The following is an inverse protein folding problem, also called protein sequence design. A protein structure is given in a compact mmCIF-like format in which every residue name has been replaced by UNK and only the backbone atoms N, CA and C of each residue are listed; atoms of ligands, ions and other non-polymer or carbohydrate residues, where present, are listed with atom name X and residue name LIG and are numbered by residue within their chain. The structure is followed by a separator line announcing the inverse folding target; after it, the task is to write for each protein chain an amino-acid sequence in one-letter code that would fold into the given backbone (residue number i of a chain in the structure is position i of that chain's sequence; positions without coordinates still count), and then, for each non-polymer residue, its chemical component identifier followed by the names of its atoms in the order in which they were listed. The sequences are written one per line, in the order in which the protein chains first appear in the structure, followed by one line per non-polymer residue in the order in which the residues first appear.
data_IF_173095361467
#
_entry.id   IF_173095361467
#
_cell.length_a   1.000
_cell.length_b   1.000
_cell.length_c   1.000
_cell.angle_alpha   90.00
_cell.angle_beta   90.00
_cell.angle_gamma   90.00
#
_symmetry.space_group_name_H-M   'P 1'
#
loop_
_entity.id
_entity.type
_entity.pdbx_description
1 polymer ?
#
# COMPACT_ATOMS: atom_id res chain seq x y z
N UNK A 1 -7.39 11.45 -76.14
CA UNK A 1 -6.82 12.27 -74.83
C UNK A 1 -7.40 11.36 -73.74
N UNK A 2 -6.49 10.43 -73.42
CA UNK A 2 -7.49 9.55 -72.45
C UNK A 2 -6.82 9.78 -70.96
N UNK A 3 -7.83 10.43 -69.94
CA UNK A 3 -7.61 11.06 -68.94
C UNK A 3 -6.98 9.60 -68.01
N UNK A 4 -5.99 9.28 -67.40
CA UNK A 4 -5.89 7.94 -66.40
C UNK A 4 -6.68 8.38 -64.85
N UNK A 5 -7.41 8.13 -64.75
CA UNK A 5 -7.83 7.97 -62.95
C UNK A 5 -6.81 7.08 -62.08
N UNK A 6 -6.28 7.72 -61.17
CA UNK A 6 -5.25 7.69 -60.15
C UNK A 6 -6.10 6.91 -59.07
N UNK A 7 -5.63 5.45 -58.99
CA UNK A 7 -6.37 4.50 -58.12
C UNK A 7 -5.61 5.09 -56.87
N UNK A 8 -6.73 6.18 -56.06
CA UNK A 8 -5.86 6.08 -54.75
C UNK A 8 -6.64 4.75 -53.60
N UNK A 9 -5.43 4.20 -53.44
CA UNK A 9 -5.06 2.66 -51.75
C UNK A 9 -5.57 4.16 -50.88
N UNK A 10 -6.72 3.81 -50.46
CA UNK A 10 -6.76 4.10 -49.14
C UNK A 10 -6.53 2.73 -47.73
N UNK A 11 -5.35 3.43 -47.55
CA UNK A 11 -4.66 3.05 -46.15
C UNK A 11 -5.68 2.81 -45.25
N UNK A 12 -6.37 1.54 -44.88
CA UNK A 12 -7.11 1.43 -43.63
C UNK A 12 -6.15 1.53 -42.49
N UNK A 13 -5.90 2.73 -41.75
CA UNK A 13 -5.67 2.12 -40.20
C UNK A 13 -6.31 1.40 -39.82
N UNK A 14 -5.24 0.34 -39.49
CA UNK A 14 -5.52 -0.56 -38.17
C UNK A 14 -4.92 0.32 -37.42
N UNK A 15 -6.77 0.60 -36.67
CA UNK A 15 -7.00 1.33 -34.69
C UNK A 15 -6.40 0.02 -34.08
N UNK A 16 -5.20 -0.22 -33.85
CA UNK A 16 -4.76 -0.89 -32.72
C UNK A 16 -4.83 0.23 -31.47
N UNK A 17 -5.55 0.18 -30.98
CA UNK A 17 -5.96 0.72 -29.57
C UNK A 17 -4.95 -0.09 -28.55
N UNK A 18 -3.55 0.49 -28.63
CA UNK A 18 -2.32 0.40 -27.73
C UNK A 18 -2.87 0.81 -26.06
N UNK A 19 -4.06 -0.10 -25.09
CA UNK A 19 -4.21 0.16 -23.93
C UNK A 19 -3.07 0.97 -23.73
N UNK A 20 -2.78 2.21 -23.60
CA UNK A 20 -2.06 2.82 -22.69
C UNK A 20 -2.53 2.31 -21.44
N UNK A 21 -1.34 1.23 -20.58
CA UNK A 21 -1.17 1.12 -19.56
C UNK A 21 -1.00 2.38 -18.81
N UNK A 22 -1.56 3.39 -18.65
CA UNK A 22 -1.21 3.86 -17.53
C UNK A 22 -0.75 3.73 -16.40
N UNK A 23 0.60 3.93 -15.69
CA UNK A 23 0.88 2.97 -14.91
C UNK A 23 0.64 3.86 -13.73
N UNK A 24 -0.12 2.86 -13.04
CA UNK A 24 -1.33 2.96 -12.58
C UNK A 24 -0.76 3.28 -10.95
N UNK A 25 0.55 3.12 -10.69
CA UNK A 25 1.18 2.99 -9.60
C UNK A 25 2.32 3.90 -9.34
N UNK A 26 2.67 5.11 -9.52
CA UNK A 26 3.80 6.11 -9.60
C UNK A 26 4.59 5.96 -8.06
N UNK A 27 5.10 5.54 -8.06
CA UNK A 27 5.70 6.18 -6.39
C UNK A 27 6.74 7.43 -6.56
N UNK A 28 5.83 8.51 -6.25
CA UNK A 28 6.88 9.59 -6.42
C UNK A 28 6.60 10.17 -4.87
N UNK A 29 7.84 10.43 -4.76
CA UNK A 29 7.99 11.31 -3.46
C UNK A 29 7.68 12.69 -3.21
N UNK A 30 7.35 13.15 -3.86
CA UNK A 30 7.63 14.75 -4.20
C UNK A 30 6.80 15.36 -2.93
N UNK A 31 6.98 16.28 -2.52
CA UNK A 31 6.71 17.32 -1.21
C UNK A 31 6.53 18.83 -1.93
N UNK A 32 5.32 18.85 -2.84
CA UNK A 32 5.27 20.04 -3.38
C UNK A 32 4.14 20.89 -1.96
N UNK A 33 4.29 22.09 -2.04
CA UNK A 33 3.74 23.38 -0.77
C UNK A 33 2.34 23.62 -1.96
N UNK A 34 1.20 23.32 -1.42
CA UNK A 34 0.14 23.43 -1.98
C UNK A 34 -1.04 24.98 -1.21
N UNK A 35 -1.43 25.61 -1.47
CA UNK A 35 -2.41 26.45 -1.18
C UNK A 35 -1.42 28.32 -0.69
N UNK A 36 -2.25 29.05 -0.07
CA UNK A 36 -1.69 30.34 0.15
C UNK A 36 -1.50 30.63 1.58
N UNK A 37 -0.73 31.46 2.10
CA UNK A 37 -0.20 31.42 3.67
C UNK A 37 0.61 30.50 4.15
N UNK A 38 0.38 29.59 5.33
CA UNK A 38 1.41 28.85 5.63
C UNK A 38 1.51 27.34 4.68
N UNK A 39 0.41 27.33 3.58
CA UNK A 39 0.52 25.76 2.90
C UNK A 39 0.34 25.36 3.47
N UNK A 40 -0.07 23.83 3.05
CA UNK A 40 -0.07 22.25 3.03
C UNK A 40 0.99 21.58 1.81
N UNK A 41 2.10 20.84 2.66
CA UNK A 41 2.89 20.25 2.25
C UNK A 41 2.38 18.71 1.47
N UNK A 42 2.41 18.58 0.59
CA UNK A 42 1.66 17.22 -0.17
C UNK A 42 2.39 16.40 -0.02
N UNK A 43 1.81 14.74 0.23
CA UNK A 43 2.47 13.16 0.71
C UNK A 43 2.60 12.45 -0.66
N UNK A 44 3.79 12.61 -1.65
CA UNK A 44 3.35 12.73 -2.95
C UNK A 44 2.97 13.53 -3.64
N UNK A 45 3.31 13.17 -5.08
CA UNK A 45 3.19 14.02 -6.50
C UNK A 45 1.73 14.62 -6.58
N UNK A 46 0.61 13.60 -5.76
CA UNK A 46 -1.26 13.92 -6.54
C UNK A 46 -1.63 13.87 -4.89
N UNK A 47 -0.37 14.34 -3.54
CA UNK A 47 -1.00 13.49 -2.12
C UNK A 47 -1.36 12.70 -2.05
N UNK A 48 -1.69 11.88 -2.79
CA UNK A 48 -2.65 10.40 -2.41
C UNK A 48 -1.75 9.31 -1.70
N UNK A 49 -0.10 9.51 -1.38
CA UNK A 49 0.77 8.44 -1.47
C UNK A 49 0.12 7.75 -0.09
N UNK A 50 0.27 8.20 0.55
CA UNK A 50 -0.29 7.18 1.73
C UNK A 50 -1.56 6.51 1.49
N UNK A 51 -2.56 6.58 0.48
CA UNK A 51 -3.64 5.59 0.02
C UNK A 51 -2.71 4.26 -0.68
N UNK A 52 -2.10 4.74 -1.90
CA UNK A 52 -1.35 3.69 -1.78
C UNK A 52 -0.64 2.68 -1.13
N UNK A 53 0.04 3.12 -0.31
CA UNK A 53 1.32 2.64 0.81
C UNK A 53 -0.07 1.53 1.55
N UNK A 54 -1.04 2.22 2.26
CA UNK A 54 -2.09 1.41 2.81
C UNK A 54 -2.40 0.32 2.07
N UNK A 55 -2.91 1.04 1.03
CA UNK A 55 -3.81 -0.42 -0.22
C UNK A 55 -2.56 -1.59 -0.51
N UNK A 56 -1.48 -1.45 -0.47
CA UNK A 56 -0.17 -1.99 -0.78
C UNK A 56 -0.31 -3.00 0.96
N UNK A 57 0.19 -2.22 1.88
CA UNK A 57 0.16 -3.35 3.14
C UNK A 57 -1.23 -4.00 3.44
N UNK A 58 -2.37 -3.46 2.92
CA UNK A 58 -3.39 -4.46 3.67
C UNK A 58 -3.72 -5.60 1.98
N UNK A 59 -3.03 -5.51 0.74
CA UNK A 59 -3.22 -6.60 -0.11
C UNK A 59 -1.78 -7.27 -0.59
N UNK A 60 -0.69 -6.95 0.08
CA UNK A 60 0.22 -8.05 -0.07
C UNK A 60 0.42 -8.77 0.80
N UNK A 61 -0.01 -10.15 0.73
CA UNK A 61 -0.05 -11.18 1.79
C UNK A 61 1.51 -11.33 2.55
N UNK A 62 2.73 -11.07 1.69
CA UNK A 62 3.95 -11.27 2.39
C UNK A 62 4.59 -10.14 3.11
N UNK A 63 3.78 -9.01 2.20
CA UNK A 63 4.23 -7.22 3.14
C UNK A 63 3.17 -7.42 4.61
N UNK A 64 1.87 -7.49 3.98
CA UNK A 64 1.23 -7.41 5.58
C UNK A 64 1.75 -9.17 6.56
N UNK A 65 1.95 -9.89 6.32
CA UNK A 65 2.52 -10.97 7.14
C UNK A 65 3.74 -10.22 8.05
N UNK A 66 4.82 -9.73 7.20
CA UNK A 66 6.49 -8.91 7.57
C UNK A 66 5.71 -7.40 8.65
N UNK A 67 4.94 -7.25 8.19
CA UNK A 67 4.08 -5.64 8.97
C UNK A 67 4.22 -6.21 10.67
N UNK A 68 2.82 -7.40 10.36
CA UNK A 68 2.32 -7.85 11.82
C UNK A 68 3.35 -8.59 12.82
N UNK A 69 4.37 -9.10 12.08
CA UNK A 69 5.21 -9.86 12.82
C UNK A 69 6.17 -8.31 13.61
N UNK A 70 6.76 -7.59 12.98
CA UNK A 70 7.23 -6.31 13.30
C UNK A 70 6.91 -5.42 14.00
N UNK A 71 5.40 -5.86 13.83
CA UNK A 71 4.28 -4.71 15.28
C UNK A 71 4.50 -6.20 16.52
N UNK A 72 4.27 -6.95 16.65
CA UNK A 72 4.43 -8.01 17.88
C UNK A 72 5.52 -8.31 18.37
N UNK A 73 7.11 -8.22 18.01
CA UNK A 73 8.20 -8.11 18.07
C UNK A 73 8.20 -6.74 18.51
N UNK A 74 7.84 -5.33 18.14
CA UNK A 74 8.06 -4.20 18.34
C UNK A 74 7.32 -3.96 20.31
N UNK A 75 6.35 -4.95 19.94
CA UNK A 75 5.26 -5.03 21.25
C UNK A 75 5.52 -5.80 22.09
N UNK A 76 6.94 -6.82 22.57
CA UNK A 76 7.43 -7.78 22.79
C UNK A 76 6.05 -8.70 23.33
N UNK A 77 6.28 -9.25 24.42
CA UNK A 77 5.05 -9.88 25.65
C UNK A 77 4.16 -9.01 26.12
N UNK A 78 4.54 -7.82 26.05
CA UNK A 78 3.67 -7.20 27.00
C UNK A 78 4.07 -5.19 27.45
N UNK A 79 3.14 -4.46 27.65
CA UNK A 79 3.81 -2.84 28.12
C UNK A 79 3.72 -2.81 29.88
N UNK A 80 4.00 -2.48 30.21
CA UNK A 80 4.74 -2.35 31.58
C UNK A 80 4.70 -0.28 32.31
N UNK A 81 3.27 0.16 32.27
CA UNK A 81 3.26 1.15 32.71
C UNK A 81 4.18 1.54 33.96
N UNK A 82 4.86 2.49 34.37
CA UNK A 82 5.71 3.25 35.46
C UNK A 82 4.87 3.41 36.22
N UNK A 83 5.02 3.43 37.79
CA UNK A 83 4.11 3.70 39.13
C UNK A 83 4.54 5.40 38.54
N UNK A 84 5.21 6.26 38.31
CA UNK A 84 5.32 7.54 37.71
C UNK A 84 4.20 8.02 36.62
N UNK A 85 3.98 7.13 35.98
CA UNK A 85 2.78 7.52 35.05
C UNK A 85 1.83 6.31 34.68
N UNK A 86 1.28 6.28 36.31
CA UNK A 86 -0.14 5.33 36.57
C UNK A 86 -1.13 6.07 36.54
N UNK A 87 -1.32 7.20 36.05
CA UNK A 87 -2.44 7.31 35.39
C UNK A 87 -2.72 7.12 34.35
N UNK A 88 -1.59 6.57 33.67
CA UNK A 88 -1.82 6.23 32.22
C UNK A 88 -2.30 4.62 32.09
N UNK A 89 -1.88 3.97 33.04
CA UNK A 89 -2.02 2.96 33.22
C UNK A 89 -3.25 2.07 32.56
N UNK A 90 -4.12 2.33 33.50
CA UNK A 90 -5.58 1.89 32.51
C UNK A 90 -6.16 1.88 31.58
N UNK A 91 -6.39 3.60 31.48
CA UNK A 91 -6.57 3.99 30.15
C UNK A 91 -5.93 5.62 29.41
N UNK A 92 -6.00 5.64 28.05
CA UNK A 92 -4.83 6.65 28.27
C UNK A 92 -6.03 7.67 27.31
N UNK A 93 -7.20 7.57 27.45
CA UNK A 93 -8.65 8.59 27.04
C UNK A 93 -9.70 8.28 27.64
N UNK A 94 -10.91 9.38 27.47
CA UNK A 94 -11.82 8.35 28.04
C UNK A 94 -12.97 7.72 27.04
N UNK A 95 -12.12 7.25 25.81
CA UNK A 95 -12.77 6.04 25.04
C UNK A 95 -12.35 4.87 26.12
N UNK A 96 -11.40 4.71 26.89
CA UNK A 96 -11.17 3.08 26.98
C UNK A 96 -9.77 2.81 26.97
N UNK A 97 -9.66 3.46 25.67
CA UNK A 97 -7.89 2.63 25.12
C UNK A 97 -6.89 2.48 25.91
N UNK A 98 -6.54 1.40 25.83
CA UNK A 98 -5.17 0.93 26.84
C UNK A 98 -4.01 1.56 26.02
N UNK A 99 -2.80 1.60 26.81
CA UNK A 99 -1.54 2.25 26.57
C UNK A 99 -1.13 0.81 25.69
N UNK A 100 -1.40 -0.45 25.87
CA UNK A 100 -0.76 -1.35 24.77
C UNK A 100 -1.57 -1.23 23.70
N UNK A 101 -2.86 -0.68 23.48
CA UNK A 101 -4.00 -0.25 21.93
C UNK A 101 -3.48 0.81 21.23
N UNK A 102 -2.94 2.13 21.94
CA UNK A 102 -2.74 3.21 21.56
C UNK A 102 -1.18 2.68 20.83
N UNK A 103 -0.34 2.28 21.57
CA UNK A 103 0.81 1.78 20.52
C UNK A 103 0.69 0.87 19.51
N UNK A 104 0.59 -0.12 19.74
CA UNK A 104 -0.02 -1.06 18.52
C UNK A 104 -0.95 -0.50 17.26
N UNK A 105 -1.50 0.71 17.51
CA UNK A 105 -2.14 1.70 16.49
C UNK A 105 -1.18 2.02 15.78
N UNK A 106 -0.03 3.01 16.77
CA UNK A 106 0.61 3.95 16.02
C UNK A 106 1.66 3.17 15.48
N UNK A 107 2.20 1.95 15.80
CA UNK A 107 2.88 1.08 14.91
C UNK A 107 2.75 0.86 13.85
N UNK A 108 0.87 0.13 13.55
CA UNK A 108 0.70 -0.07 12.56
C UNK A 108 0.64 1.20 11.73
N UNK A 109 0.67 2.16 11.92
CA UNK A 109 0.60 3.39 11.49
C UNK A 109 2.25 3.76 10.95
N UNK A 110 2.65 3.44 11.65
CA UNK A 110 4.90 3.41 11.34
C UNK A 110 5.04 2.51 10.38
N UNK A 111 5.08 1.17 10.61
CA UNK A 111 5.13 0.12 9.20
C UNK A 111 4.02 0.42 8.32
N UNK A 112 3.38 0.77 8.28
CA UNK A 112 2.74 1.23 6.88
C UNK A 112 3.28 2.10 5.86
N UNK A 113 3.47 3.57 6.73
CA UNK A 113 3.66 4.70 5.67
C UNK A 113 4.85 5.47 6.59
N UNK A 114 5.36 4.71 7.27
CA UNK A 114 6.49 5.82 8.49
C UNK A 114 6.55 6.53 9.31
N UNK A 115 4.80 6.90 9.10
CA UNK A 115 4.66 8.15 10.29
C UNK A 115 3.39 7.83 11.31
N UNK A 116 3.30 8.48 11.81
CA UNK A 116 2.48 8.15 12.67
C UNK A 116 2.03 9.76 13.31
N UNK A 117 0.51 9.44 13.81
CA UNK A 117 0.13 11.13 14.38
C UNK A 117 -0.88 10.50 15.92
N UNK A 118 -0.96 11.28 16.70
CA UNK A 118 -1.52 11.15 18.55
C UNK A 118 -1.82 12.25 18.57
N UNK A 119 -2.91 12.86 18.80
CA UNK A 119 -4.04 13.85 19.24
C UNK A 119 -3.94 13.63 20.95
N UNK A 120 -3.03 14.51 21.47
CA UNK A 120 -3.00 15.10 22.47
C UNK A 120 -3.77 16.20 23.00
N UNK A 121 -4.35 15.77 24.08
CA UNK A 121 -5.38 17.10 25.20
C UNK A 121 -4.97 17.48 26.00
N UNK A 122 -4.94 18.58 26.42
CA UNK A 122 -4.04 19.25 27.55
C UNK A 122 -4.88 19.86 28.80
N UNK A 123 -5.03 19.52 30.05
CA UNK A 123 -5.56 20.58 30.65
C UNK A 123 -4.93 21.49 31.02
N UNK A 124 -5.54 22.96 31.83
CA UNK A 124 -5.44 23.86 31.42
C UNK A 124 -4.39 24.39 32.43
N UNK A 125 -3.14 23.71 32.66
CA UNK A 125 -1.81 24.15 33.23
C UNK A 125 -1.28 23.29 31.90
N UNK A 126 -1.45 22.87 30.91
CA UNK A 126 -0.56 22.65 30.29
C UNK A 126 -0.17 20.78 30.08
N UNK A 127 -0.58 20.43 31.18
CA UNK A 127 -0.33 18.93 31.35
C UNK A 127 -1.13 18.19 29.78
N UNK A 128 -0.34 17.24 29.65
CA UNK A 128 -1.39 16.05 28.78
C UNK A 128 -2.60 15.40 29.80
N UNK A 129 -3.89 15.12 29.13
CA UNK A 129 -4.83 14.43 29.77
C UNK A 129 -5.30 12.88 29.38
N UNK A 130 -5.42 13.38 27.57
CA UNK A 130 -6.03 12.55 26.75
C UNK A 130 -5.23 11.99 25.41
N UNK A 131 -4.90 10.93 25.40
CA UNK A 131 -4.23 10.16 23.99
C UNK A 131 -5.03 9.76 22.96
N UNK A 132 -5.41 10.30 21.65
CA UNK A 132 -6.04 9.65 20.84
C UNK A 132 -4.89 9.22 19.42
N UNK A 133 -4.89 8.12 18.68
CA UNK A 133 -4.56 7.39 17.87
C UNK A 133 -5.26 8.23 16.65
N UNK A 134 -4.56 9.09 15.76
CA UNK A 134 -4.98 10.03 14.40
C UNK A 134 -4.66 8.72 12.85
N UNK A 135 -5.88 8.82 12.43
CA UNK A 135 -5.75 7.98 11.22
C UNK A 135 -4.76 9.05 9.99
N UNK A 136 -2.82 8.55 10.53
CA UNK A 136 -2.04 9.46 9.60
C UNK A 136 -2.17 9.68 8.14
N UNK A 137 -3.09 9.08 7.69
CA UNK A 137 -3.44 9.28 5.93
C UNK A 137 -4.32 10.55 5.61
N UNK A 138 -5.01 10.79 7.09
CA UNK A 138 -6.04 12.01 7.41
C UNK A 138 -4.90 13.23 8.19
N UNK A 139 -3.90 13.39 7.81
CA UNK A 139 -2.79 14.08 8.58
C UNK A 139 -1.67 14.49 7.21
N UNK A 140 -1.68 16.42 7.05
CA UNK A 140 -0.66 16.98 6.46
C UNK A 140 0.00 17.89 7.12
N UNK A 141 1.27 18.11 7.07
CA UNK A 141 2.16 19.23 7.78
C UNK A 141 1.81 20.47 7.31
N UNK A 142 2.03 21.68 7.57
CA UNK A 142 2.27 22.58 6.83
C UNK A 142 3.60 23.08 6.40
N UNK A 143 3.87 23.66 5.83
CA UNK A 143 4.84 24.90 4.97
C UNK A 143 5.98 25.05 6.24
N UNK A 144 6.01 25.35 7.10
CA UNK A 144 6.72 25.41 8.50
C UNK A 144 6.80 24.41 9.04
N UNK A 145 6.11 23.71 9.09
CA UNK A 145 6.19 22.00 9.74
C UNK A 145 5.58 22.72 11.48
N UNK A 146 4.96 23.75 12.00
CA UNK A 146 4.27 24.01 13.35
C UNK A 146 3.32 23.71 13.09
N UNK A 147 2.21 23.35 12.21
CA UNK A 147 1.05 23.09 12.20
C UNK A 147 1.26 21.30 11.81
N UNK A 148 -0.19 20.64 11.83
CA UNK A 148 -0.73 19.42 11.84
C UNK A 148 -1.94 19.69 10.94
N UNK A 149 -2.48 19.19 9.58
CA UNK A 149 -3.42 19.86 9.24
C UNK A 149 -4.63 18.20 9.11
N UNK A 150 -5.60 18.28 9.76
CA UNK A 150 -6.23 17.41 9.96
C UNK A 150 -7.53 17.57 8.69
N UNK A 151 -7.75 16.37 8.06
CA UNK A 151 -9.01 16.37 6.93
C UNK A 151 -9.66 14.86 7.37
N UNK A 152 -11.04 15.11 8.08
CA UNK A 152 -11.47 13.88 8.34
C UNK A 152 -12.50 13.21 6.82
N UNK A 153 -12.13 13.80 5.40
CA UNK A 153 -12.56 12.90 4.62
C UNK A 153 -11.05 12.79 3.85
N UNK A 154 -10.09 12.73 4.72
CA UNK A 154 -8.78 12.77 3.77
C UNK A 154 -8.54 13.94 2.49
N UNK A 155 -7.24 13.56 1.96
CA UNK A 155 -6.72 14.97 1.34
C UNK A 155 -6.80 13.66 -0.39
N UNK A 156 -7.21 15.26 -1.08
CA UNK A 156 -7.03 14.81 -2.20
C UNK A 156 -5.79 15.91 -3.27
N UNK A 157 -5.53 15.73 -4.72
CA UNK A 157 -4.25 16.67 -5.55
C UNK A 157 -4.09 17.57 -4.80
N UNK A 158 -5.32 18.71 -4.62
CA UNK A 158 -5.40 19.80 -4.73
C UNK A 158 -6.05 20.63 -3.28
N UNK A 159 -5.81 19.38 -2.72
CA UNK A 159 -6.90 19.95 -1.26
C UNK A 159 -6.02 20.53 -0.13
N UNK A 160 -6.19 21.73 0.92
CA UNK A 160 -5.82 22.56 1.59
C UNK A 160 -6.98 22.49 2.66
N UNK A 161 -7.81 21.90 2.51
CA UNK A 161 -9.17 21.80 3.44
C UNK A 161 -8.90 20.85 4.57
N UNK A 162 -8.91 21.12 6.15
CA UNK A 162 -8.59 20.58 7.24
C UNK A 162 -8.97 21.51 8.43
N UNK A 163 -9.23 21.05 9.77
CA UNK A 163 -8.72 21.48 10.84
C UNK A 163 -7.29 21.58 11.00
N UNK A 164 -6.72 22.49 11.93
CA UNK A 164 -5.42 23.06 11.84
C UNK A 164 -5.28 23.26 13.29
N UNK A 165 -4.18 22.34 13.81
CA UNK A 165 -3.66 22.33 15.08
C UNK A 165 -2.13 22.06 15.17
N UNK A 166 -1.67 22.97 16.48
CA UNK A 166 -0.46 23.15 16.57
C UNK A 166 -0.02 21.67 16.73
N UNK A 167 1.56 22.14 16.05
CA UNK A 167 2.24 20.89 16.19
C UNK A 167 3.02 20.52 17.56
N UNK A 168 3.01 19.75 18.25
CA UNK A 168 3.34 19.60 19.46
C UNK A 168 5.50 19.25 19.36
N UNK A 169 6.31 20.64 19.93
CA UNK A 169 6.92 20.26 19.54
C UNK A 169 8.00 21.30 19.22
N UNK A 170 7.10 22.21 18.11
CA UNK A 170 6.87 22.90 17.13
C UNK A 170 6.85 24.30 17.69
N UNK A 171 5.15 23.97 18.74
CA UNK A 171 4.58 25.42 18.97
C UNK A 171 4.25 25.65 20.32
N UNK A 172 4.37 26.60 20.98
CA UNK A 172 3.86 26.55 22.67
C UNK A 172 2.50 26.48 22.37
N UNK A 173 2.08 26.09 24.27
CA UNK A 173 1.22 25.79 24.65
C UNK A 173 0.20 26.74 24.79
N UNK A 174 -1.10 26.98 24.07
CA UNK A 174 -2.00 27.64 24.15
C UNK A 174 -3.27 27.23 24.71
N UNK A 175 -3.36 27.99 26.36
CA UNK A 175 -4.50 27.39 27.11
C UNK A 175 -6.07 27.41 26.46
N UNK A 176 -6.08 28.39 25.56
CA UNK A 176 -7.48 28.48 24.93
C UNK A 176 -7.40 27.40 23.45
N UNK A 177 -6.26 26.98 23.19
CA UNK A 177 -6.60 26.12 22.12
C UNK A 177 -5.59 24.21 22.87
N UNK A 178 -6.82 23.96 23.59
CA UNK A 178 -5.73 23.00 24.58
C UNK A 178 -5.53 21.33 23.84
N UNK A 179 -5.25 21.15 22.61
CA UNK A 179 -5.31 20.18 22.10
C UNK A 179 -3.96 20.07 20.66
N UNK A 180 -3.49 19.58 20.81
CA UNK A 180 -1.91 19.52 20.18
C UNK A 180 -1.74 18.21 19.25
N UNK A 181 -1.05 18.31 17.80
CA UNK A 181 -1.01 16.71 17.64
C UNK A 181 0.73 16.48 17.15
N UNK A 182 1.01 15.37 17.97
CA UNK A 182 2.35 14.81 17.96
C UNK A 182 2.23 14.10 16.77
N UNK A 183 3.30 14.87 15.81
CA UNK A 183 3.23 14.23 14.22
C UNK A 183 4.92 13.66 14.48
N UNK A 184 4.72 12.00 14.50
CA UNK A 184 5.88 11.35 13.98
C UNK A 184 6.42 11.83 12.89
N UNK A 185 7.87 11.93 11.99
CA UNK A 185 8.01 12.36 10.76
C UNK A 185 9.60 11.56 10.87
N UNK A 186 10.02 10.78 11.86
CA UNK A 186 11.66 10.64 11.74
C UNK A 186 12.25 12.05 11.78
N UNK A 187 13.52 11.69 10.89
CA UNK A 187 14.18 13.15 11.71
C UNK A 187 14.13 14.32 10.65
N UNK A 188 12.90 14.06 9.62
CA UNK A 188 12.62 15.37 9.03
C UNK A 188 13.56 16.12 8.06
N UNK A 189 14.88 15.73 7.78
CA UNK A 189 15.91 16.62 7.50
C UNK A 189 16.35 16.68 6.06
N UNK A 190 15.57 15.25 5.45
CA UNK A 190 15.56 15.10 3.74
C UNK A 190 14.30 15.20 3.03
N UNK A 191 13.35 14.86 4.10
CA UNK A 191 11.63 15.02 3.32
C UNK A 191 10.74 15.48 4.72
N UNK A 192 9.60 16.03 4.17
CA UNK A 192 9.02 16.90 5.14
C UNK A 192 7.93 14.98 6.03
N UNK A 193 7.49 14.07 4.97
CA UNK A 193 7.33 12.54 5.54
C UNK A 193 8.49 11.21 5.56
N UNK A 194 8.38 11.05 6.51
CA UNK A 194 9.23 9.52 6.59
C UNK A 194 8.91 8.89 5.64
N UNK A 195 9.97 7.65 4.67
CA UNK A 195 9.46 6.69 3.93
C UNK A 195 9.41 5.30 4.48
N UNK A 196 8.10 4.86 3.99
CA UNK A 196 8.23 3.55 4.76
C UNK A 196 9.17 2.47 5.13
N UNK A 197 9.22 1.47 6.29
CA UNK A 197 10.46 0.92 6.09
C UNK A 197 10.61 -0.06 4.82
N UNK A 198 9.42 -0.47 4.36
CA UNK A 198 9.48 -1.43 3.08
C UNK A 198 9.54 -0.88 1.71
N UNK A 199 9.06 0.78 1.79
CA UNK A 199 9.31 1.47 0.36
C UNK A 199 10.47 1.27 -0.80
N UNK A 200 11.51 0.68 -0.40
CA UNK A 200 12.59 0.22 -1.61
C UNK A 200 12.19 -1.06 -2.31
N UNK A 201 11.17 -1.96 -1.49
CA UNK A 201 10.52 -3.00 -2.38
C UNK A 201 8.96 -2.84 -2.55
N UNK A 202 8.56 -1.42 -3.52
CA UNK A 202 7.26 -1.21 -3.54
C UNK A 202 6.66 -1.52 -4.73
N UNK A 203 7.85 -1.90 -5.78
CA UNK A 203 7.37 -2.50 -6.91
C UNK A 203 7.24 -4.17 -6.95
N UNK A 204 8.09 -4.32 -6.07
CA UNK A 204 7.70 -6.15 -5.88
C UNK A 204 6.60 -6.14 -5.15
N UNK A 205 6.54 -5.42 -4.26
CA UNK A 205 4.74 -5.64 -3.45
C UNK A 205 3.73 -5.11 -4.75
N UNK A 206 4.19 -4.36 -5.70
CA UNK A 206 2.62 -4.05 -6.49
C UNK A 206 3.25 -5.53 -7.41
N UNK A 207 4.21 -5.89 -7.76
CA UNK A 207 4.30 -7.22 -8.76
C UNK A 207 3.30 -8.27 -7.88
N UNK A 208 3.82 -8.86 -6.38
CA UNK A 208 2.70 -9.75 -5.96
C UNK A 208 1.17 -9.59 -5.98
N UNK A 209 0.85 -8.59 -6.16
CA UNK A 209 -0.49 -8.23 -6.15
C UNK A 209 -1.08 -8.27 -7.40
N UNK A 210 -0.76 -7.84 -8.10
CA UNK A 210 -0.96 -7.81 -9.59
C UNK A 210 -1.02 -9.34 -10.13
N UNK A 211 0.51 -10.10 -9.67
CA UNK A 211 0.54 -11.51 -9.86
C UNK A 211 -0.79 -11.99 -9.16
N UNK A 212 -0.76 -11.87 -7.82
CA UNK A 212 -2.10 -12.25 -7.63
C UNK A 212 -3.48 -12.27 -8.67
N UNK A 213 -3.65 -10.79 -8.80
CA UNK A 213 -5.04 -10.41 -9.58
C UNK A 213 -5.15 -11.33 -10.85
N UNK A 214 -3.61 -11.38 -11.80
CA UNK A 214 -3.61 -12.21 -12.47
C UNK A 214 -3.87 -13.53 -12.86
N UNK A 215 -3.13 -14.38 -11.62
CA UNK A 215 -3.62 -15.95 -11.22
C UNK A 215 -5.06 -15.72 -11.07
N UNK A 216 -5.82 -14.94 -10.28
CA UNK A 216 -7.22 -14.76 -10.03
C UNK A 216 -8.45 -15.14 -11.34
N UNK A 217 -7.42 -14.20 -11.94
CA UNK A 217 -8.32 -14.03 -13.62
C UNK A 217 -8.44 -14.87 -14.49
N UNK A 218 -6.90 -15.49 -14.43
CA UNK A 218 -6.70 -16.42 -15.10
C UNK A 218 -7.45 -18.17 -14.65
N UNK A 219 -7.40 -18.65 -13.37
CA UNK A 219 -8.45 -18.87 -12.63
C UNK A 219 -10.09 -18.85 -13.56
N UNK A 220 -10.51 -17.78 -12.84
CA UNK A 220 -12.04 -17.34 -12.89
C UNK A 220 -12.53 -17.24 -14.32
N UNK A 221 -11.69 -17.11 -15.05
CA UNK A 221 -11.56 -17.75 -16.65
C UNK A 221 -11.41 -18.77 -17.63
N UNK A 222 -10.88 -19.80 -16.60
CA UNK A 222 -10.75 -21.29 -17.03
C UNK A 222 -9.23 -21.13 -18.07
N UNK A 223 -8.62 -20.48 -17.28
CA UNK A 223 -7.08 -20.85 -17.94
C UNK A 223 -7.07 -19.81 -19.63
N UNK A 224 -8.11 -19.36 -20.42
CA UNK A 224 -8.90 -19.38 -21.03
C UNK A 224 -7.75 -18.80 -22.43
N UNK A 225 -7.07 -19.58 -23.10
CA UNK A 225 -6.29 -19.10 -24.36
C UNK A 225 -7.19 -18.37 -25.51
N UNK A 226 -6.83 -17.04 -25.39
CA UNK A 226 -6.86 -16.13 -26.40
C UNK A 226 -7.46 -16.77 -27.40
N UNK A 227 -8.71 -16.42 -28.11
CA UNK A 227 -9.32 -16.86 -29.26
C UNK A 227 -9.49 -15.75 -30.66
N UNK A 228 -8.56 -15.99 -31.67
CA UNK A 228 -8.97 -15.14 -32.63
C UNK A 228 -10.20 -16.22 -33.75
N UNK A 229 -11.33 -15.42 -33.31
CA UNK A 229 -12.62 -15.64 -34.49
C UNK A 229 -12.71 -15.11 -35.96
N UNK A 230 -11.84 -15.39 -37.08
CA UNK A 230 -11.90 -15.03 -37.93
C UNK A 230 -12.97 -15.33 -39.12
N UNK A 231 -14.09 -14.43 -39.25
CA UNK A 231 -15.29 -14.68 -39.87
C UNK A 231 -15.23 -14.27 -41.16
N UNK A 232 -14.98 -15.25 -42.36
CA UNK A 232 -15.43 -14.04 -43.80
C UNK A 232 -16.38 -13.04 -43.82
N UNK A 233 -16.02 -11.91 -44.84
CA UNK A 233 -17.05 -10.89 -45.02
C UNK A 233 -17.53 -11.75 -46.18
N UNK A 234 -18.20 -12.61 -46.22
CA UNK A 234 -18.83 -13.24 -47.62
C UNK A 234 -20.04 -12.66 -48.02
N UNK A 235 -21.23 -12.04 -47.28
CA UNK A 235 -21.82 -11.80 -47.13
C UNK A 235 -22.24 -10.26 -47.14
N UNK A 236 -21.56 -9.05 -47.43
CA UNK A 236 -21.61 -7.74 -47.43
C UNK A 236 -22.63 -7.20 -46.53
N UNK A 237 -22.26 -7.91 -45.04
CA UNK A 237 -23.45 -7.13 -43.81
C UNK A 237 -22.80 -6.04 -43.54
N UNK A 238 -24.24 -5.24 -42.78
CA UNK A 238 -24.22 -4.20 -42.63
C UNK A 238 -23.19 -4.15 -41.21
N UNK A 239 -22.61 -3.04 -40.64
CA UNK A 239 -21.99 -2.45 -39.53
C UNK A 239 -22.97 -3.05 -38.32
N UNK A 240 -24.35 -2.85 -38.17
CA UNK A 240 -24.95 -2.85 -37.49
C UNK A 240 -25.20 -4.84 -37.29
N UNK A 241 -25.08 -5.56 -38.65
CA UNK A 241 -25.53 -6.65 -38.59
C UNK A 241 -24.31 -7.43 -38.41
N UNK A 242 -23.10 -7.05 -38.43
CA UNK A 242 -21.68 -7.49 -37.29
C UNK A 242 -22.04 -7.45 -36.34
N UNK A 243 -22.57 -6.29 -35.70
CA UNK A 243 -22.39 -6.58 -34.02
C UNK A 243 -23.13 -7.08 -33.61
N UNK A 244 -24.87 -7.49 -34.24
CA UNK A 244 -25.68 -8.78 -33.61
C UNK A 244 -24.94 -9.64 -33.61
N UNK A 245 -23.84 -10.56 -34.87
CA UNK A 245 -22.88 -11.35 -35.22
C UNK A 245 -22.15 -11.73 -34.01
N UNK A 246 -21.33 -10.38 -33.67
CA UNK A 246 -20.32 -10.16 -32.90
C UNK A 246 -21.46 -10.69 -31.39
N UNK A 247 -22.19 -9.85 -30.77
CA UNK A 247 -23.16 -10.28 -29.77
C UNK A 247 -23.84 -11.47 -29.77
N UNK A 248 -24.18 -12.33 -30.49
CA UNK A 248 -24.68 -13.44 -30.68
C UNK A 248 -23.19 -14.71 -30.42
N UNK A 249 -22.13 -14.46 -30.91
CA UNK A 249 -20.74 -15.14 -30.32
C UNK A 249 -20.31 -15.29 -29.06
N UNK A 250 -20.57 -13.24 -28.56
CA UNK A 250 -20.68 -13.36 -26.44
C UNK A 250 -21.67 -13.98 -25.75
N UNK A 251 -22.34 -14.04 -26.54
CA UNK A 251 -23.60 -14.55 -25.68
C UNK A 251 -23.33 -16.59 -25.45
N UNK A 252 -22.72 -16.62 -26.74
CA UNK A 252 -22.91 -18.18 -26.93
C UNK A 252 -21.60 -18.79 -26.34
N UNK A 253 -20.38 -18.30 -26.37
CA UNK A 253 -18.96 -18.52 -25.43
C UNK A 253 -18.86 -17.99 -24.12
N UNK A 254 -19.51 -17.43 -23.72
CA UNK A 254 -19.13 -16.73 -22.56
C UNK A 254 -20.04 -16.59 -21.27
N UNK A 255 -19.97 -17.73 -20.34
CA UNK A 255 -20.98 -17.52 -19.19
C UNK A 255 -21.21 -15.77 -18.70
N UNK A 256 -19.91 -16.16 -17.86
CA UNK A 256 -19.57 -14.50 -17.04
C UNK A 256 -18.61 -13.94 -17.69
N UNK A 257 -17.86 -14.29 -19.06
CA UNK A 257 -16.19 -13.93 -19.72
C UNK A 257 -15.90 -13.57 -20.68
N UNK A 258 -16.92 -12.54 -20.91
CA UNK A 258 -17.07 -11.96 -22.61
C UNK A 258 -15.88 -11.49 -22.99
N UNK A 259 -14.43 -11.64 -22.42
CA UNK A 259 -13.95 -10.60 -23.02
C UNK A 259 -12.16 -11.37 -23.54
N UNK A 260 -12.22 -12.46 -23.95
CA UNK A 260 -11.18 -13.28 -24.48
C UNK A 260 -10.81 -14.00 -25.64
N UNK A 261 -11.44 -13.01 -26.35
CA UNK A 261 -11.60 -13.73 -28.04
C UNK A 261 -11.89 -12.24 -28.57
N UNK A 262 -11.07 -12.40 -29.97
CA UNK A 262 -10.86 -10.97 -30.88
C UNK A 262 -11.82 -12.03 -32.20
N UNK A 263 -13.07 -11.09 -32.99
CA UNK A 263 -13.58 -10.95 -33.76
C UNK A 263 -12.88 -10.16 -35.12
N UNK A 264 -12.12 -10.74 -36.05
CA UNK A 264 -11.63 -10.32 -37.23
C UNK A 264 -12.73 -10.35 -38.46
N UNK A 265 -12.55 -9.75 -39.26
CA UNK A 265 -13.61 -9.72 -40.48
C UNK A 265 -12.94 -9.59 -41.68
N UNK A 266 -12.76 -10.81 -42.54
CA UNK A 266 -11.59 -10.73 -43.40
C UNK A 266 -12.06 -11.02 -44.96
N UNK A 267 -11.51 -10.32 -45.63
CA UNK A 267 -11.71 -9.99 -47.38
C UNK A 267 -11.57 -11.27 -48.10
N UNK A 268 -11.58 -12.70 -47.39
CA UNK A 268 -11.08 -13.93 -48.60
C UNK A 268 -12.53 -14.12 -48.71
N UNK A 269 -12.89 -14.42 -50.02
CA UNK A 269 -14.03 -14.80 -50.45
C UNK A 269 -13.61 -16.33 -50.74
N UNK A 270 -14.47 -17.21 -50.35
CA UNK A 270 -14.45 -18.50 -49.95
C UNK A 270 -13.69 -19.51 -48.97
N UNK A 271 -13.31 -18.42 -47.89
CA UNK A 271 -12.94 -19.52 -46.31
C UNK A 271 -13.85 -19.35 -45.30
N UNK A 272 -13.66 -20.58 -45.10
CA UNK A 272 -14.75 -21.03 -43.89
C UNK A 272 -14.59 -20.17 -42.42
N UNK A 273 -15.10 -20.06 -41.58
CA UNK A 273 -15.15 -19.37 -39.91
C UNK A 273 -13.66 -20.16 -39.59
N UNK A 274 -12.94 -18.91 -39.03
CA UNK A 274 -11.59 -20.00 -38.79
C UNK A 274 -11.34 -19.89 -37.19
N UNK A 275 -11.53 -20.08 -36.24
CA UNK A 275 -10.78 -20.66 -34.36
C UNK A 275 -9.61 -20.64 -34.36
N UNK A 276 -8.59 -19.82 -34.31
CA UNK A 276 -7.25 -19.65 -34.22
C UNK A 276 -6.72 -19.31 -32.52
N UNK A 277 -6.18 -20.52 -31.61
CA UNK A 277 -5.86 -20.19 -30.53
C UNK A 277 -4.21 -19.73 -30.25
N UNK A 278 -4.79 -18.62 -29.67
CA UNK A 278 -3.54 -17.81 -29.39
C UNK A 278 -2.71 -18.57 -28.19
N UNK A 279 -1.77 -19.31 -28.57
CA UNK A 279 -0.75 -19.54 -27.41
C UNK A 279 -0.13 -18.57 -26.48
N UNK A 280 -0.44 -18.42 -25.14
CA UNK A 280 -0.06 -17.34 -24.42
C UNK A 280 1.64 -18.07 -24.45
N UNK A 281 2.44 -17.08 -24.73
CA UNK A 281 4.02 -17.12 -24.18
C UNK A 281 4.67 -17.36 -23.10
N UNK A 282 3.75 -17.73 -22.04
CA UNK A 282 4.04 -17.61 -20.67
C UNK A 282 4.26 -18.97 -20.07
N UNK A 283 5.66 -19.44 -20.15
CA UNK A 283 5.33 -20.28 -19.20
C UNK A 283 5.15 -19.88 -17.42
N UNK A 284 4.12 -20.82 -17.18
CA UNK A 284 3.86 -20.74 -15.59
C UNK A 284 5.08 -20.51 -14.84
N UNK A 285 6.29 -21.21 -15.21
CA UNK A 285 7.44 -21.54 -14.40
C UNK A 285 8.29 -20.06 -14.37
N UNK A 286 8.19 -19.15 -15.35
CA UNK A 286 8.49 -17.40 -15.50
C UNK A 286 7.65 -17.03 -14.54
N UNK A 287 6.42 -17.13 -14.66
CA UNK A 287 5.40 -16.41 -13.66
C UNK A 287 5.54 -15.98 -12.32
N UNK A 288 6.08 -18.13 -11.88
CA UNK A 288 6.54 -17.91 -10.56
C UNK A 288 7.67 -17.66 -9.93
N UNK A 289 8.52 -17.81 -10.69
CA UNK A 289 9.74 -17.12 -10.68
C UNK A 289 10.04 -15.58 -10.20
N UNK A 290 8.81 -15.12 -11.51
CA UNK A 290 8.82 -13.44 -10.64
C UNK A 290 7.97 -13.31 -9.13
N UNK A 291 7.29 -14.01 -9.07
CA UNK A 291 6.50 -14.16 -7.95
C UNK A 291 7.15 -14.63 -6.86
N UNK A 292 8.27 -15.38 -6.94
CA UNK A 292 9.31 -15.85 -5.59
C UNK A 292 10.10 -15.01 -5.37
N UNK A 293 10.44 -14.03 -6.36
CA UNK A 293 11.78 -13.04 -6.24
C UNK A 293 11.23 -11.60 -5.69
N UNK A 294 9.71 -11.86 -6.19
CA UNK A 294 9.23 -10.27 -5.31
C UNK A 294 9.37 -10.49 -3.99
N UNK A 295 8.27 -11.89 -3.30
CA UNK A 295 8.36 -12.13 -2.11
C UNK A 295 10.31 -12.04 -1.70
N UNK A 296 11.14 -12.43 -2.05
CA UNK A 296 12.38 -12.50 -1.33
C UNK A 296 13.00 -10.72 -1.33
N UNK A 297 12.56 -10.09 -2.18
CA UNK A 297 12.81 -8.59 -2.02
C UNK A 297 11.71 -8.05 -1.00
N UNK A 298 10.72 -8.79 -0.76
CA UNK A 298 9.70 -7.71 0.29
C UNK A 298 10.86 -8.07 1.46
N UNK A 299 10.96 -9.73 1.91
CA UNK A 299 11.69 -10.29 3.03
C UNK A 299 12.85 -9.31 3.34
N UNK A 300 13.47 -9.01 2.45
CA UNK A 300 14.90 -8.13 2.14
C UNK A 300 14.74 -6.81 2.62
N UNK A 301 13.51 -6.45 2.21
CA UNK A 301 13.66 -4.81 2.66
C UNK A 301 13.10 -4.69 3.90
N UNK A 302 11.99 -5.55 4.71
CA UNK A 302 11.59 -6.13 5.68
C UNK A 302 13.08 -6.36 6.79
N UNK A 303 13.96 -6.74 6.32
CA UNK A 303 15.21 -7.23 7.00
C UNK A 303 14.49 -8.39 8.12
N UNK A 304 13.79 -9.30 7.77
CA UNK A 304 12.71 -9.99 8.25
C UNK A 304 13.50 -11.86 8.13
N UNK A 305 13.64 -12.45 8.20
CA UNK A 305 13.57 -14.05 7.54
C UNK A 305 12.35 -14.38 7.45
N UNK A 306 12.40 -15.67 6.43
CA UNK A 306 11.07 -16.02 6.22
C UNK A 306 10.71 -16.67 7.20
N UNK A 307 11.57 -17.64 8.02
CA UNK A 307 11.07 -18.54 9.10
C UNK A 307 9.96 -17.74 10.22
N UNK A 308 10.36 -16.79 10.13
CA UNK A 308 9.93 -15.39 11.03
C UNK A 308 8.15 -15.59 11.07
N UNK A 309 8.48 -15.44 10.05
CA UNK A 309 6.39 -15.32 9.65
C UNK A 309 5.95 -16.88 9.48
N UNK A 310 6.66 -17.80 9.25
CA UNK A 310 6.19 -18.97 9.60
C UNK A 310 5.64 -19.55 7.84
N UNK A 311 6.61 -19.04 7.39
CA UNK A 311 7.00 -19.56 5.60
C UNK A 311 8.34 -20.41 5.53
N UNK A 312 7.71 -21.72 5.61
CA UNK A 312 8.73 -22.73 5.14
C UNK A 312 10.11 -22.29 4.27
N UNK A 313 10.90 -22.06 4.58
CA UNK A 313 12.27 -22.23 3.58
C UNK A 313 12.54 -23.70 3.06
N UNK A 314 12.70 -23.74 1.57
CA UNK A 314 13.00 -24.54 0.72
C UNK A 314 13.87 -25.65 1.11
N UNK A 315 14.20 -26.84 1.33
CA UNK A 315 15.08 -27.89 1.26
C UNK A 315 15.68 -27.84 3.18
N UNK A 316 15.24 -26.79 3.89
CA UNK A 316 15.70 -26.80 5.30
C UNK A 316 14.27 -27.00 6.00
N UNK A 317 14.49 -28.52 7.00
CA UNK A 317 12.92 -28.73 7.75
C UNK A 317 12.79 -27.39 8.89
N UNK A 318 11.80 -27.06 9.45
CA UNK A 318 11.84 -25.85 10.24
C UNK A 318 12.29 -26.71 11.50
N UNK A 319 13.82 -26.29 11.45
CA UNK A 319 14.80 -25.93 12.97
C UNK A 319 14.11 -24.94 14.05
N UNK A 320 13.75 -25.66 15.25
CA UNK A 320 13.91 -24.50 16.58
C UNK A 320 15.12 -23.56 16.00
N UNK A 321 16.36 -24.57 16.56
CA UNK A 321 17.48 -23.35 16.66
C UNK A 321 17.55 -22.05 15.51
N UNK A 322 17.46 -22.47 14.45
CA UNK A 322 17.30 -21.85 13.03
C UNK A 322 15.98 -20.62 13.44
N UNK A 323 15.10 -20.72 13.92
CA UNK A 323 14.38 -19.49 13.92
C UNK A 323 14.74 -18.74 15.07
N UNK A 324 14.82 -19.81 16.46
CA UNK A 324 15.94 -18.80 17.57
C UNK A 324 16.92 -17.93 17.08
N UNK A 325 17.76 -17.99 16.02
CA UNK A 325 18.88 -17.67 15.65
C UNK A 325 18.48 -16.23 15.01
N UNK A 326 17.14 -16.50 14.30
CA UNK A 326 16.67 -15.23 12.89
C UNK A 326 16.28 -14.63 13.67
N UNK A 327 15.50 -14.85 14.88
CA UNK A 327 14.76 -14.24 15.80
C UNK A 327 15.88 -13.59 17.08
N UNK A 328 16.63 -13.50 17.57
CA UNK A 328 17.73 -13.40 18.41
C UNK A 328 18.32 -11.99 17.66
N UNK A 329 18.35 -12.55 15.97
CA UNK A 329 19.26 -11.59 15.08
C UNK A 329 18.38 -10.28 14.44
N UNK A 330 17.03 -10.39 14.39
CA UNK A 330 16.17 -9.78 14.22
C UNK A 330 15.49 -9.03 15.48
N UNK A 331 15.80 -9.12 16.63
CA UNK A 331 15.34 -9.11 17.61
C UNK A 331 16.31 -7.79 18.00
N UNK A 332 17.57 -8.17 18.03
CA UNK A 332 18.85 -6.83 18.90
C UNK A 332 19.06 -5.88 17.48
N UNK A 333 18.98 -6.58 16.52
CA UNK A 333 19.34 -5.20 14.53
C UNK A 333 18.10 -4.27 14.81
N UNK A 334 16.54 -5.27 15.39
CA UNK A 334 15.84 -4.54 14.42
C UNK A 334 14.78 -3.82 15.46
N UNK A 335 13.65 -4.58 16.11
CA UNK A 335 13.06 -4.80 17.42
C UNK A 335 13.10 -3.69 18.59
N UNK A 336 14.93 -3.78 19.32
CA UNK A 336 15.03 -2.97 19.85
C UNK A 336 15.20 -1.33 19.42
N UNK A 337 15.43 -1.02 18.32
CA UNK A 337 15.41 0.09 17.79
C UNK A 337 14.20 0.94 17.74
N UNK A 338 12.87 -0.29 17.30
CA UNK A 338 12.09 0.58 17.51
C UNK A 338 11.28 0.60 18.67
N UNK A 339 11.36 -0.22 19.83
CA UNK A 339 11.04 0.19 21.17
C UNK A 339 11.40 0.84 21.82
N UNK A 340 12.69 1.61 21.56
CA UNK A 340 13.23 2.43 22.06
C UNK A 340 12.62 3.77 20.90
N UNK A 341 12.75 3.94 19.95
CA UNK A 341 11.99 4.69 19.17
C UNK A 341 10.60 5.28 20.31
N UNK A 342 9.64 4.23 20.20
CA UNK A 342 8.24 4.06 21.01
C UNK A 342 8.10 4.71 22.59
N UNK A 343 9.35 4.20 23.30
CA UNK A 343 9.59 4.60 24.66
C UNK A 343 9.66 6.01 24.28
N UNK A 344 10.75 6.26 23.75
CA UNK A 344 11.35 7.85 23.79
C UNK A 344 10.07 9.13 23.28
N UNK A 345 8.65 8.36 22.43
CA UNK A 345 7.23 8.77 21.89
C UNK A 345 7.06 9.33 23.22
N UNK A 346 6.88 8.11 24.12
CA UNK A 346 5.27 7.96 25.39
C UNK A 346 6.02 8.58 26.27
N UNK A 347 7.65 8.99 26.16
CA UNK A 347 8.39 9.65 27.57
C UNK A 347 7.77 11.66 27.49
N UNK A 348 8.47 11.63 26.22
CA UNK A 348 8.15 12.93 25.41
C UNK A 348 6.09 13.55 25.76
N UNK A 349 5.87 12.79 25.44
CA UNK A 349 4.17 12.72 25.64
C UNK A 349 3.65 12.36 26.98
N UNK A 350 4.04 11.90 27.59
CA UNK A 350 3.86 11.66 29.18
C UNK A 350 4.55 13.05 29.97
N UNK A 351 5.15 13.49 29.91
CA UNK A 351 6.84 14.19 30.24
C UNK A 351 7.49 13.25 31.54
N UNK A 352 6.90 12.13 31.49
CA UNK A 352 8.11 10.82 32.77
C UNK A 352 8.92 10.03 32.06
N UNK A 353 9.78 10.46 32.54
CA UNK A 353 10.90 9.33 32.05
C UNK A 353 11.21 7.97 32.10
N UNK A 354 11.12 6.92 30.81
CA UNK A 354 10.60 5.84 31.20
C UNK A 354 9.46 4.97 32.12
N UNK A 355 8.58 6.07 31.17
CA UNK A 355 7.12 5.67 31.27
C UNK A 355 6.66 4.52 31.27
N UNK A 356 7.04 3.50 30.63
CA UNK A 356 6.77 2.61 29.95
C UNK A 356 7.98 1.52 29.85
N UNK A 357 7.39 0.22 30.44
CA UNK A 357 8.52 -0.71 29.86
C UNK A 357 7.77 -1.75 28.65
N UNK A 358 8.70 -2.26 27.81
CA UNK A 358 8.65 -3.25 27.04
C UNK A 358 8.97 -4.82 27.37
N UNK A 359 8.39 -5.37 27.69
CA UNK A 359 8.43 -6.58 28.33
C UNK A 359 8.91 -7.81 26.71
N UNK A 360 10.50 -8.16 27.24
CA UNK A 360 10.91 -8.40 25.76
C UNK A 360 10.09 -9.58 25.35
N UNK A 361 10.14 -10.56 23.88
CA UNK A 361 9.38 -11.11 23.45
C UNK A 361 9.75 -12.74 24.01
N UNK A 362 9.45 -13.43 24.70
CA UNK A 362 9.52 -14.66 24.69
C UNK A 362 9.48 -15.89 24.21
N UNK A 363 10.25 -16.52 23.67
CA UNK A 363 10.12 -18.12 22.79
C UNK A 363 10.03 -18.94 23.73
N UNK A 364 9.03 -19.64 24.13
CA UNK A 364 9.54 -21.51 24.65
C UNK A 364 9.11 -22.01 23.99
N UNK A 365 9.89 -23.34 23.86
CA UNK A 365 9.32 -24.41 23.07
C UNK A 365 9.65 -25.18 24.24
N UNK A 366 8.38 -25.50 24.84
CA UNK A 366 8.37 -26.71 25.81
C UNK A 366 7.96 -28.37 24.94
#
# INVERSE_FOLDING_TARGET
MAKSKKSEKTTEKVLMSVVDVEQKYVYDPAEDVYGGGDGVVSWGADNSLPKLLINCAEKSATLKACIDQSINYAMGDGIIVNEEAASWAEKVNRRGLSMKDLINRILADFFTTGNFAIQVIFNKLGQPVELFPLDVAKCRLNKDRDKVIYNKRGFSRWGTAGERYDRWGYADFDPERPTMIYFYNGDGVRKVYNTAPWAAALDDVLTEIEGSRYSLNSVANGFSARYIIEIPDTANLTDEQKDVVVEGIKDHFTGTDANNFMVYWGNDEGKSLEVRKIEADETPERFQAVRQAAKENIFTAMRMSPLLVGTAVANTGFSTDEYMSAYKLYNRTIALGYQDMIKSVIDDITGVENAIEIVPFSISFD
#
